data_IF_721755285275
#
_entry.id   IF_721755285275
#
_cell.length_a   1.000
_cell.length_b   1.000
_cell.length_c   1.000
_cell.angle_alpha   90.00
_cell.angle_beta   90.00
_cell.angle_gamma   90.00
#
_symmetry.space_group_name_H-M   'P 1'
#
loop_
_entity.id
_entity.type
_entity.pdbx_description
1 polymer ?
#
# COMPACT_ATOMS: atom_id res chain seq x y z
N UNK A 1 12.51 -6.28 42.23
CA UNK A 1 12.84 -4.81 41.14
C UNK A 1 13.27 -5.43 39.86
N UNK A 2 14.04 -6.67 39.74
CA UNK A 2 15.15 -7.33 38.63
C UNK A 2 13.90 -6.97 37.60
N UNK A 3 12.78 -8.17 37.90
CA UNK A 3 11.50 -8.54 36.98
C UNK A 3 10.61 -7.63 36.49
N UNK A 4 10.60 -6.38 36.60
CA UNK A 4 10.18 -5.19 36.04
C UNK A 4 10.85 -4.20 34.76
N UNK A 5 12.39 -4.64 35.28
CA UNK A 5 13.13 -4.04 34.65
C UNK A 5 13.33 -4.84 32.76
N UNK A 6 13.53 -6.67 33.50
CA UNK A 6 13.18 -7.11 32.01
C UNK A 6 11.91 -7.30 31.40
N UNK A 7 11.19 -7.27 32.02
CA UNK A 7 9.86 -6.64 31.05
C UNK A 7 9.70 -5.64 30.59
N UNK A 8 10.11 -4.37 30.95
CA UNK A 8 9.79 -3.24 30.43
C UNK A 8 11.09 -3.21 28.99
N UNK A 9 12.64 -3.58 29.33
CA UNK A 9 12.98 -3.69 28.10
C UNK A 9 13.02 -5.08 27.46
N UNK A 10 12.19 -6.03 27.63
CA UNK A 10 11.65 -7.07 26.33
C UNK A 10 10.66 -6.43 25.55
N UNK A 11 9.67 -5.76 26.24
CA UNK A 11 8.52 -4.79 25.59
C UNK A 11 9.26 -3.77 24.92
N UNK A 12 10.21 -3.31 24.90
CA UNK A 12 10.60 -2.01 24.35
C UNK A 12 11.79 -2.58 23.25
N UNK A 13 11.89 -4.11 23.13
CA UNK A 13 12.49 -4.68 22.16
C UNK A 13 11.82 -5.46 21.25
N UNK A 14 10.26 -5.75 21.62
CA UNK A 14 9.57 -6.38 20.75
C UNK A 14 9.04 -4.83 19.80
N UNK A 15 8.56 -3.59 20.03
CA UNK A 15 8.41 -2.84 20.00
C UNK A 15 9.22 -2.14 18.90
N UNK A 16 10.61 -2.01 19.25
CA UNK A 16 11.62 -2.05 17.62
C UNK A 16 11.46 -2.75 17.08
N UNK A 17 11.68 -4.15 17.40
CA UNK A 17 11.90 -4.99 15.91
C UNK A 17 10.80 -5.17 15.70
N UNK A 18 9.09 -4.84 16.03
CA UNK A 18 7.98 -5.46 15.26
C UNK A 18 7.90 -4.04 14.02
N UNK A 19 8.42 -3.01 14.84
CA UNK A 19 8.26 -1.68 13.69
C UNK A 19 8.99 -1.55 12.39
N UNK A 20 10.00 -2.31 12.71
CA UNK A 20 11.49 -2.37 11.67
C UNK A 20 10.61 -3.41 11.13
N UNK A 21 10.26 -4.41 11.46
CA UNK A 21 9.93 -5.87 10.23
C UNK A 21 8.23 -5.26 9.36
N UNK A 22 7.74 -4.57 10.51
CA UNK A 22 6.47 -4.10 9.64
C UNK A 22 6.58 -2.95 8.85
N UNK A 23 7.82 -2.28 8.51
CA UNK A 23 7.84 -1.00 7.86
C UNK A 23 8.41 -1.71 6.45
N UNK A 24 8.94 -2.91 6.76
CA UNK A 24 9.72 -3.53 5.66
C UNK A 24 8.85 -4.20 4.72
N UNK A 25 8.12 -5.10 5.88
CA UNK A 25 6.97 -5.50 5.22
C UNK A 25 6.00 -4.93 4.23
N UNK A 26 5.53 -3.87 4.94
CA UNK A 26 4.54 -2.79 4.42
C UNK A 26 5.59 -1.95 2.86
N UNK A 27 6.25 -1.46 3.32
CA UNK A 27 7.04 -1.28 2.26
C UNK A 27 7.16 -2.15 0.60
N UNK A 28 7.17 -3.41 0.71
CA UNK A 28 7.69 -4.66 0.20
C UNK A 28 6.37 -4.96 -0.57
N UNK A 29 5.08 -4.84 0.02
CA UNK A 29 4.21 -4.98 -0.03
C UNK A 29 3.28 -3.77 -0.88
N UNK A 30 3.81 -2.55 -0.84
CA UNK A 30 3.36 -1.63 -1.56
C UNK A 30 3.99 -1.69 -2.72
N UNK A 31 5.44 -1.76 -2.99
CA UNK A 31 6.69 -2.24 -4.19
C UNK A 31 5.35 -3.16 -5.17
N UNK A 32 5.40 -4.71 -4.78
CA UNK A 32 4.67 -5.71 -5.23
C UNK A 32 3.30 -4.86 -6.02
N UNK A 33 2.46 -3.98 -5.05
CA UNK A 33 1.11 -3.53 -5.58
C UNK A 33 1.28 -2.58 -6.70
N UNK A 34 2.25 -1.87 -6.43
CA UNK A 34 2.66 -0.71 -7.30
C UNK A 34 3.06 -1.17 -8.60
N UNK A 35 3.78 -2.33 -9.18
CA UNK A 35 4.53 -3.31 -10.12
C UNK A 35 3.27 -3.69 -10.49
N UNK A 36 2.31 -4.36 -9.47
CA UNK A 36 1.34 -5.22 -10.56
C UNK A 36 -0.06 -4.06 -11.03
N UNK A 37 -0.13 -2.70 -10.38
CA UNK A 37 -1.01 -1.71 -10.90
C UNK A 37 -0.37 -1.19 -12.30
N UNK A 38 1.04 -0.84 -12.72
CA UNK A 38 1.62 -0.72 -13.28
C UNK A 38 1.78 -1.46 -14.34
N UNK A 39 1.83 -2.65 -14.68
CA UNK A 39 1.34 -4.05 -15.75
C UNK A 39 0.09 -3.54 -16.12
N UNK A 40 -0.73 -4.13 -15.20
CA UNK A 40 -1.98 -3.63 -15.62
C UNK A 40 -2.36 -2.69 -16.14
N UNK A 41 -2.68 -1.25 -15.74
CA UNK A 41 -2.72 0.07 -16.03
C UNK A 41 -1.92 -0.20 -17.60
N UNK A 42 -0.69 -0.73 -18.24
CA UNK A 42 -0.10 -0.84 -19.01
C UNK A 42 -1.04 -1.87 -20.20
N UNK A 43 -1.39 -2.80 -19.60
CA UNK A 43 -2.54 -3.66 -20.61
C UNK A 43 -3.55 -2.86 -21.60
N UNK A 44 -4.08 -2.05 -20.74
CA UNK A 44 -5.24 -0.62 -21.53
C UNK A 44 -4.48 0.32 -22.03
N UNK A 45 -2.99 0.09 -22.05
CA UNK A 45 -2.59 1.51 -22.88
C UNK A 45 -1.98 0.73 -24.46
N UNK A 46 -2.86 -0.31 -24.67
CA UNK A 46 -2.55 -0.77 -26.31
C UNK A 46 -2.89 0.35 -27.19
N UNK A 47 -2.41 0.35 -28.17
CA UNK A 47 -2.12 1.16 -29.76
C UNK A 47 -3.06 1.25 -30.17
N UNK A 48 -4.37 0.45 -29.61
CA UNK A 48 -5.65 0.76 -30.18
C UNK A 48 -6.61 1.33 -29.14
N UNK A 49 -5.86 1.88 -27.86
CA UNK A 49 -6.62 2.80 -27.37
C UNK A 49 -6.92 3.94 -27.60
N UNK A 50 -8.13 4.91 -27.90
CA UNK A 50 -8.57 5.86 -29.01
C UNK A 50 -8.00 6.46 -27.66
N UNK A 51 -8.24 6.88 -26.44
CA UNK A 51 -7.77 7.72 -25.23
C UNK A 51 -6.63 8.27 -24.85
N UNK A 52 -6.17 7.08 -25.06
CA UNK A 52 -4.28 7.08 -24.90
C UNK A 52 -3.84 7.98 -26.36
N UNK A 53 -4.47 7.21 -27.40
CA UNK A 53 -4.01 8.46 -28.91
C UNK A 53 -4.17 9.63 -29.02
N UNK A 54 -5.49 10.19 -28.23
CA UNK A 54 -5.76 11.28 -28.17
C UNK A 54 -5.03 11.78 -27.36
N UNK A 55 -4.26 11.65 -26.12
CA UNK A 55 -3.62 11.92 -25.25
C UNK A 55 -2.30 12.14 -25.79
N UNK A 56 -2.05 11.44 -25.89
CA UNK A 56 -0.53 11.54 -26.71
C UNK A 56 -0.55 12.63 -28.37
N UNK A 57 -1.48 12.63 -28.92
CA UNK A 57 -2.09 13.66 -29.77
C UNK A 57 -2.13 15.04 -29.23
N UNK A 58 -2.67 15.00 -28.31
CA UNK A 58 -2.69 16.57 -27.63
C UNK A 58 -1.45 16.91 -26.89
N UNK A 59 -1.16 15.77 -26.17
CA UNK A 59 0.42 16.44 -25.63
C UNK A 59 1.44 16.49 -26.67
N UNK A 60 1.30 16.02 -27.72
CA UNK A 60 2.61 16.19 -29.01
C UNK A 60 2.49 17.94 -29.53
N UNK A 61 0.90 17.77 -30.24
CA UNK A 61 0.83 19.47 -30.25
C UNK A 61 1.16 20.74 -29.30
N UNK A 62 1.02 20.53 -27.88
CA UNK A 62 1.28 21.06 -26.99
C UNK A 62 2.90 21.32 -26.92
N UNK A 63 3.72 20.28 -26.92
CA UNK A 63 4.80 20.16 -26.65
C UNK A 63 5.61 21.06 -28.21
N UNK A 64 5.30 20.50 -29.15
CA UNK A 64 5.58 21.05 -30.52
C UNK A 64 5.38 22.85 -30.03
N UNK A 65 4.59 22.87 -29.78
CA UNK A 65 4.79 24.81 -29.32
C UNK A 65 5.79 25.09 -28.63
N UNK A 66 6.09 24.11 -27.85
CA UNK A 66 7.53 24.98 -26.83
C UNK A 66 9.09 24.36 -27.54
N UNK A 67 9.14 23.33 -28.20
CA UNK A 67 10.15 22.89 -28.41
C UNK A 67 10.71 22.90 -29.70
N UNK A 68 9.42 23.38 -31.11
CA UNK A 68 9.74 23.72 -32.40
C UNK A 68 10.42 22.02 -32.67
N UNK A 69 10.51 21.08 -31.90
CA UNK A 69 10.81 20.13 -32.87
C UNK A 69 9.83 18.21 -32.19
N UNK A 70 9.60 18.12 -33.64
CA UNK A 70 8.90 17.08 -33.78
C UNK A 70 8.79 15.72 -32.82
N UNK A 71 10.44 15.25 -33.13
CA UNK A 71 10.67 14.06 -32.50
C UNK A 71 11.08 14.55 -30.58
N UNK A 72 11.38 15.62 -29.97
CA UNK A 72 11.10 15.52 -28.72
C UNK A 72 9.24 16.01 -28.22
N UNK A 73 9.00 16.65 -28.90
CA UNK A 73 7.54 16.81 -28.56
C UNK A 73 6.87 15.28 -28.67
N UNK A 74 7.43 14.74 -29.56
CA UNK A 74 6.45 12.84 -29.15
C UNK A 74 7.34 12.17 -28.25
N UNK A 75 8.41 12.58 -27.83
CA UNK A 75 9.08 12.08 -26.74
C UNK A 75 8.74 12.51 -25.40
N UNK A 76 7.95 13.57 -25.40
CA UNK A 76 7.45 14.63 -24.07
C UNK A 76 6.35 13.96 -23.67
N UNK A 77 5.32 13.81 -25.01
CA UNK A 77 4.44 13.04 -24.84
C UNK A 77 3.99 11.95 -23.86
N UNK A 78 5.03 10.79 -24.72
CA UNK A 78 5.43 9.87 -24.04
C UNK A 78 5.42 9.54 -22.64
N UNK A 79 6.56 10.60 -22.12
CA UNK A 79 6.59 10.50 -21.04
C UNK A 79 5.94 10.90 -19.86
N UNK A 80 5.70 11.72 -20.37
CA UNK A 80 4.02 12.22 -19.67
C UNK A 80 2.62 11.70 -19.54
N UNK A 81 2.73 10.64 -20.61
CA UNK A 81 1.83 9.52 -20.38
C UNK A 81 2.39 8.43 -19.41
N UNK A 82 3.49 8.03 -19.66
CA UNK A 82 3.85 7.39 -18.38
C UNK A 82 3.91 7.49 -16.79
N UNK A 83 4.51 9.23 -16.59
CA UNK A 83 4.66 9.59 -15.32
C UNK A 83 3.11 9.34 -14.96
N UNK A 84 2.24 9.36 -15.41
CA UNK A 84 0.42 10.10 -15.52
C UNK A 84 -0.17 8.29 -14.83
N UNK A 85 0.69 6.71 -15.95
CA UNK A 85 0.90 5.98 -15.55
C UNK A 85 0.89 5.56 -13.99
N UNK A 86 2.45 5.73 -14.08
CA UNK A 86 3.33 5.23 -12.61
C UNK A 86 2.26 5.93 -11.52
N UNK A 87 1.64 7.41 -11.57
CA UNK A 87 0.81 8.12 -10.64
C UNK A 87 -0.43 7.51 -9.97
N UNK A 88 -0.82 6.92 -11.33
CA UNK A 88 -2.11 6.29 -10.89
C UNK A 88 -1.86 5.24 -9.76
N UNK A 89 -1.13 4.22 -10.67
CA UNK A 89 -0.26 2.94 -10.38
C UNK A 89 0.05 2.93 -8.81
N UNK A 90 0.69 3.96 -8.05
CA UNK A 90 1.67 4.29 -7.08
C UNK A 90 -0.08 5.27 -6.21
N UNK A 91 -1.11 5.50 -6.97
CA UNK A 91 -2.06 6.08 -5.56
C UNK A 91 -2.79 4.37 -5.52
N UNK A 92 -3.33 3.54 -6.46
CA UNK A 92 -4.01 2.44 -6.20
C UNK A 92 -3.30 1.81 -5.40
N UNK A 93 -1.56 1.68 -5.26
CA UNK A 93 -0.90 0.79 -4.32
C UNK A 93 -1.21 1.17 -3.18
N UNK A 94 -1.27 2.75 -2.68
CA UNK A 94 -1.54 3.09 -1.28
C UNK A 94 -2.53 2.55 -0.86
N UNK A 95 -3.93 2.81 -1.67
CA UNK A 95 -5.23 2.35 -1.85
C UNK A 95 -5.27 0.75 -0.76
N UNK A 96 -4.63 -0.19 -1.48
CA UNK A 96 -4.38 -1.86 -1.12
C UNK A 96 -3.50 -1.75 -0.24
N UNK A 97 -2.63 -1.09 0.60
CA UNK A 97 -1.85 -1.07 1.58
C UNK A 97 -2.60 -0.74 2.86
N UNK A 98 -3.86 0.68 2.39
CA UNK A 98 -4.70 1.39 3.72
C UNK A 98 -5.53 0.48 4.00
N UNK A 99 -6.05 -0.81 2.83
CA UNK A 99 -7.18 -2.08 3.01
C UNK A 99 -6.46 -3.27 3.88
N UNK A 100 -5.07 -3.33 3.70
CA UNK A 100 -4.43 -4.39 3.95
C UNK A 100 -4.13 -4.05 5.79
N UNK A 101 -3.83 -3.05 6.15
CA UNK A 101 -3.98 -2.67 7.47
C UNK A 101 -5.01 -2.49 8.26
N UNK A 102 -6.07 -1.75 7.50
CA UNK A 102 -7.17 -2.01 8.12
C UNK A 102 -8.26 -3.23 8.32
N UNK A 103 -7.91 -4.38 7.39
CA UNK A 103 -8.23 -5.44 7.36
C UNK A 103 -7.33 -6.45 8.81
N UNK A 104 -6.32 -6.02 8.71
CA UNK A 104 -4.88 -6.73 9.94
C UNK A 104 -5.41 -6.17 11.06
N UNK A 105 -5.94 -4.85 11.20
CA UNK A 105 -6.13 -4.05 12.37
C UNK A 105 -7.49 -4.80 13.03
N UNK A 106 -8.64 -5.17 12.04
CA UNK A 106 -10.30 -5.53 12.56
C UNK A 106 -9.79 -7.12 12.86
N UNK A 107 -8.98 -7.52 12.49
CA UNK A 107 -8.45 -9.51 12.51
C UNK A 107 -8.02 -9.19 14.22
N UNK A 108 -6.88 -8.56 14.56
CA UNK A 108 -6.49 -8.47 15.82
C UNK A 108 -7.22 -7.71 16.99
N UNK A 109 -8.56 -6.65 16.57
CA UNK A 109 -9.59 -6.19 17.26
C UNK A 109 -10.22 -7.67 17.44
N UNK A 110 -10.46 -7.97 16.58
CA UNK A 110 -11.73 -9.63 17.02
C UNK A 110 -11.03 -10.91 17.31
N UNK A 111 -9.61 -11.05 17.23
CA UNK A 111 -8.97 -11.50 17.73
C UNK A 111 -9.08 -11.39 19.73
N UNK A 112 -8.61 -9.95 20.05
CA UNK A 112 -8.84 -9.20 21.37
C UNK A 112 -9.87 -9.88 22.37
N UNK A 113 -11.39 -9.54 21.04
CA UNK A 113 -12.19 -9.95 21.98
C UNK A 113 -13.01 -11.10 21.71
N UNK A 114 -12.68 -11.78 21.10
CA UNK A 114 -12.51 -13.09 21.47
C UNK A 114 -12.01 -14.02 22.74
N UNK A 115 -10.80 -13.59 22.97
CA UNK A 115 -9.98 -13.43 24.15
C UNK A 115 -10.49 -13.41 25.12
N UNK A 116 -11.39 -11.92 25.21
CA UNK A 116 -11.87 -11.49 26.35
C UNK A 116 -13.08 -12.34 26.70
N UNK A 117 -14.03 -12.55 25.54
CA UNK A 117 -14.92 -13.65 26.29
C UNK A 117 -14.55 -14.69 26.82
N UNK A 118 -13.44 -15.21 26.11
CA UNK A 118 -12.83 -17.07 26.59
C UNK A 118 -12.78 -16.80 27.89
N UNK A 119 -12.05 -15.55 28.21
CA UNK A 119 -11.32 -15.21 30.03
C UNK A 119 -12.34 -15.38 31.05
N UNK A 120 -13.52 -14.48 30.15
CA UNK A 120 -14.60 -14.01 31.45
C UNK A 120 -15.52 -15.26 31.41
N UNK A 121 -15.58 -16.35 30.49
CA UNK A 121 -16.20 -17.50 30.26
C UNK A 121 -15.96 -18.42 31.51
N UNK A 122 -14.11 -18.71 31.37
CA UNK A 122 -13.32 -19.45 32.98
C UNK A 122 -13.82 -18.71 34.10
N UNK A 123 -13.47 -17.73 34.40
CA UNK A 123 -13.57 -16.67 35.89
C UNK A 123 -15.01 -16.98 35.89
N UNK A 124 -16.47 -16.78 35.01
CA UNK A 124 -17.42 -17.34 35.77
C UNK A 124 -17.70 -18.57 35.99
N UNK A 125 -17.24 -20.23 35.31
CA UNK A 125 -16.92 -21.34 35.69
C UNK A 125 -16.35 -21.78 37.31
N UNK A 126 -15.26 -20.72 37.44
CA UNK A 126 -14.43 -21.36 38.88
C UNK A 126 -15.11 -20.48 39.75
N UNK A 127 -16.11 -19.56 39.87
CA UNK A 127 -16.64 -18.73 40.90
C UNK A 127 -17.90 -19.09 41.23
N UNK A 128 -18.42 -20.41 40.59
CA UNK A 128 -19.71 -21.49 40.77
C UNK A 128 -18.95 -22.24 41.22
N UNK A 129 -18.03 -22.63 41.37
CA UNK A 129 -17.79 -24.39 42.57
C UNK A 129 -16.95 -23.81 44.05
N UNK A 130 -17.06 -22.86 44.23
CA UNK A 130 -16.80 -22.06 45.56
C UNK A 130 -18.64 -22.08 46.85
#
# INVERSE_FOLDING_TARGET
MALRGASVGLLSLLRNEGGSVGTSLAQTFQERRDQFHVLRLGEYLDSFNAAANSFLARGQAFFLQQTADPVASQQLALQELENLRQQQASSLAYFDSFWMIAVLTFAVAFLVLLMKRSVAEKGAHLAQRE
#
